data_IF_698761547150
#
_entry.id   IF_698761547150
#
_cell.length_a   1.000
_cell.length_b   1.000
_cell.length_c   1.000
_cell.angle_alpha   90.00
_cell.angle_beta   90.00
_cell.angle_gamma   90.00
#
_symmetry.space_group_name_H-M   'P 1'
#
loop_
_entity.id
_entity.type
_entity.pdbx_description
1 polymer ?
#
# COMPACT_ATOMS: atom_id res chain seq x y z
N UNK A 1 -10.26 19.64 22.53
CA UNK A 1 -11.37 19.13 21.02
C UNK A 1 -9.97 19.01 19.96
N UNK A 2 -10.10 17.51 19.73
CA UNK A 2 -9.30 17.65 18.74
C UNK A 2 -9.96 18.18 17.40
N UNK A 3 -9.38 18.94 16.70
CA UNK A 3 -9.46 19.61 15.86
C UNK A 3 -9.61 18.76 13.97
N UNK A 4 -11.18 18.40 13.64
CA UNK A 4 -11.21 17.92 12.74
C UNK A 4 -10.02 17.95 11.32
N UNK A 5 -9.44 16.27 11.61
CA UNK A 5 -8.39 16.66 10.10
C UNK A 5 -9.51 16.99 8.59
N UNK A 6 -8.81 17.52 8.25
CA UNK A 6 -9.03 18.08 6.85
C UNK A 6 -9.31 16.51 5.78
N UNK A 7 -9.85 16.96 5.05
CA UNK A 7 -10.50 15.21 4.22
C UNK A 7 -8.99 15.03 2.93
N UNK A 8 -8.43 13.94 3.10
CA UNK A 8 -8.12 13.60 2.24
C UNK A 8 -8.04 12.35 1.43
N UNK A 9 -7.16 12.39 0.18
CA UNK A 9 -7.45 11.35 -0.80
C UNK A 9 -6.42 10.77 -1.04
N UNK A 10 -6.30 9.55 -1.42
CA UNK A 10 -5.38 8.51 -1.33
C UNK A 10 -5.49 7.77 -2.79
N UNK A 11 -4.70 7.95 -3.51
CA UNK A 11 -4.30 7.06 -4.90
C UNK A 11 -3.48 5.44 -4.80
N UNK A 12 -4.26 5.11 -4.73
CA UNK A 12 -3.61 3.49 -4.99
C UNK A 12 -2.88 3.23 -6.27
N UNK A 13 -1.98 2.12 -6.76
CA UNK A 13 -0.86 2.49 -7.27
C UNK A 13 -1.67 1.61 -8.82
N UNK A 14 -3.03 0.95 -8.53
CA UNK A 14 -3.27 0.31 -10.10
C UNK A 14 -4.87 1.80 -10.57
N UNK A 15 -4.59 2.94 -9.82
CA UNK A 15 -5.24 4.39 -10.17
C UNK A 15 -6.60 3.93 -9.12
N UNK A 16 -6.84 3.51 -8.30
CA UNK A 16 -8.19 3.74 -7.64
C UNK A 16 -8.05 4.80 -6.17
N UNK A 17 -9.34 5.40 -6.36
CA UNK A 17 -8.83 6.38 -5.22
C UNK A 17 -9.86 6.14 -3.90
N UNK A 18 -8.98 6.90 -2.54
CA UNK A 18 -10.05 6.70 -1.68
C UNK A 18 -9.93 8.34 -0.86
N UNK A 19 -11.42 8.64 -0.83
CA UNK A 19 -11.74 9.70 0.25
C UNK A 19 -11.66 9.22 1.55
N UNK A 20 -10.45 9.64 2.10
CA UNK A 20 -10.66 9.56 4.42
C UNK A 20 -11.80 10.97 4.60
N UNK A 21 -13.02 11.10 5.18
CA UNK A 21 -12.90 12.10 5.62
C UNK A 21 -13.58 11.98 7.31
N UNK A 22 -13.35 12.84 8.50
CA UNK A 22 -13.92 12.59 9.34
C UNK A 22 -13.41 13.47 10.58
N UNK A 23 -13.60 12.96 12.22
CA UNK A 23 -12.88 13.38 13.31
C UNK A 23 -11.27 13.05 13.77
N UNK A 24 -11.02 12.24 13.27
CA UNK A 24 -9.67 11.82 13.31
C UNK A 24 -8.77 12.63 12.48
N UNK A 25 -6.92 12.19 13.05
CA UNK A 25 -6.08 12.92 12.75
C UNK A 25 -5.68 11.74 11.33
N UNK A 26 -5.60 12.24 10.30
CA UNK A 26 -5.39 11.87 9.16
C UNK A 26 -4.25 12.44 8.15
N UNK A 27 -3.45 13.25 9.21
CA UNK A 27 -2.62 13.80 8.81
C UNK A 27 -1.22 13.06 8.10
N UNK A 28 -0.99 11.58 8.65
CA UNK A 28 0.04 10.73 7.98
C UNK A 28 0.32 10.40 7.45
N UNK A 29 1.05 9.79 6.40
CA UNK A 29 1.37 9.29 4.94
C UNK A 29 1.25 8.42 4.71
N UNK A 30 0.46 8.08 3.58
CA UNK A 30 -0.29 6.68 3.10
C UNK A 30 0.91 6.11 2.19
N UNK A 31 1.11 4.81 1.91
CA UNK A 31 1.87 3.69 1.00
C UNK A 31 0.91 3.59 0.34
N UNK A 32 1.06 2.45 -0.80
CA UNK A 32 0.02 2.01 -1.76
C UNK A 32 0.98 0.97 -2.55
N UNK A 33 0.38 -1.05 -2.14
CA UNK A 33 1.12 -1.65 -2.89
C UNK A 33 0.34 -2.45 -3.90
N UNK A 34 0.58 -2.77 -4.66
CA UNK A 34 0.39 -4.23 -5.40
C UNK A 34 1.10 -4.82 -5.85
N UNK A 35 0.70 -5.91 -6.08
CA UNK A 35 0.85 -6.98 -6.98
C UNK A 35 0.97 -7.48 -8.18
N UNK A 36 1.95 -7.01 -9.33
CA UNK A 36 1.93 -6.90 -10.50
C UNK A 36 2.64 -8.46 -11.46
N UNK A 37 1.58 -9.24 -11.90
CA UNK A 37 2.07 -10.38 -13.11
C UNK A 37 2.93 -10.19 -14.04
N UNK A 38 3.88 -10.23 -14.39
CA UNK A 38 4.72 -9.36 -15.49
C UNK A 38 5.17 -11.37 -16.00
N UNK A 39 4.59 -11.39 -17.62
CA UNK A 39 5.34 -12.62 -17.67
C UNK A 39 5.27 -13.91 -17.02
N UNK A 40 4.39 -14.10 -16.34
CA UNK A 40 3.61 -14.86 -15.27
C UNK A 40 4.47 -15.06 -13.87
N UNK A 41 5.32 -13.59 -13.60
CA UNK A 41 6.57 -13.75 -12.59
C UNK A 41 5.07 -12.37 -11.60
N UNK A 42 5.21 -12.74 -10.25
CA UNK A 42 4.69 -11.86 -9.52
C UNK A 42 5.88 -10.70 -9.22
N UNK A 43 5.53 -9.59 -9.30
CA UNK A 43 6.31 -8.18 -8.88
C UNK A 43 5.49 -7.60 -7.68
N UNK A 44 5.77 -7.43 -7.16
CA UNK A 44 5.55 -6.01 -5.93
C UNK A 44 6.03 -4.48 -6.42
N UNK A 45 5.11 -3.75 -6.06
CA UNK A 45 5.42 -2.48 -6.21
C UNK A 45 4.85 -1.73 -4.82
N UNK A 46 5.42 -1.17 -4.45
CA UNK A 46 5.15 -0.21 -2.83
C UNK A 46 5.34 1.71 -3.62
N UNK A 47 4.23 1.76 -3.32
CA UNK A 47 4.25 3.30 -3.62
C UNK A 47 4.17 4.55 -2.47
N UNK A 48 4.65 5.73 -2.50
CA UNK A 48 4.58 6.34 -1.15
C UNK A 48 4.70 7.84 -1.47
N UNK A 49 5.11 8.34 -0.57
CA UNK A 49 5.75 10.13 -0.53
C UNK A 49 7.28 9.99 -1.33
N UNK A 50 7.38 11.18 -1.90
CA UNK A 50 9.45 11.24 -1.99
C UNK A 50 10.26 10.63 -1.14
N UNK A 51 9.29 10.44 0.39
CA UNK A 51 10.25 9.83 1.69
C UNK A 51 10.25 8.50 1.64
N UNK A 52 9.47 7.86 0.94
CA UNK A 52 9.80 6.31 1.22
C UNK A 52 10.77 5.99 0.76
N UNK A 53 11.39 6.68 -0.67
CA UNK A 53 12.62 6.04 -1.02
C UNK A 53 13.91 6.04 0.12
N UNK A 54 13.78 7.10 1.17
CA UNK A 54 15.00 7.06 2.36
C UNK A 54 14.43 5.86 3.16
N UNK A 55 13.62 5.89 3.48
CA UNK A 55 12.96 5.16 4.50
C UNK A 55 13.52 3.47 4.29
N UNK A 56 13.02 3.00 3.01
CA UNK A 56 13.15 1.88 2.26
C UNK A 56 15.13 1.34 2.55
N UNK A 57 15.49 2.56 1.95
CA UNK A 57 16.82 2.25 1.58
C UNK A 57 17.39 1.87 2.96
N UNK A 58 17.24 3.24 3.84
CA UNK A 58 17.86 3.18 5.33
C UNK A 58 16.96 1.66 6.10
N UNK A 59 15.95 1.13 5.84
CA UNK A 59 15.44 -0.44 6.85
C UNK A 59 16.06 -1.67 5.55
N UNK A 60 16.67 -1.52 4.58
CA UNK A 60 16.98 -2.39 4.10
C UNK A 60 18.62 -2.48 3.98
N UNK A 61 19.08 -1.40 4.76
CA UNK A 61 20.22 -1.52 5.20
C UNK A 61 21.26 -0.89 3.75
N UNK A 62 20.71 -0.45 3.07
CA UNK A 62 21.34 0.35 1.45
C UNK A 62 22.17 1.69 1.59
N UNK A 63 23.42 1.06 1.91
CA UNK A 63 24.30 2.81 2.41
C UNK A 63 24.52 3.62 1.17
N UNK A 64 24.39 2.30 -0.01
CA UNK A 64 24.89 3.60 -1.79
C UNK A 64 23.99 2.65 -2.52
N UNK A 65 23.47 3.37 -3.51
CA UNK A 65 22.87 3.00 -4.53
C UNK A 65 24.23 2.62 -6.42
N UNK A 66 23.92 1.52 -6.59
CA UNK A 66 25.28 1.19 -7.39
C UNK A 66 24.86 1.79 -9.03
N UNK A 67 23.46 2.27 -9.23
CA UNK A 67 23.40 2.92 -10.34
C UNK A 67 22.20 3.76 -10.38
N UNK A 68 22.37 4.94 -11.37
CA UNK A 68 21.28 5.91 -11.35
C UNK A 68 21.02 6.15 -12.65
N UNK A 69 19.22 6.28 -12.82
CA UNK A 69 19.01 6.65 -13.71
C UNK A 69 18.04 7.43 -14.56
N UNK A 70 17.71 8.04 -15.57
CA UNK A 70 16.80 8.81 -15.90
C UNK A 70 15.56 8.00 -16.44
N UNK A 71 14.47 7.51 -16.01
CA UNK A 71 13.36 6.68 -16.37
C UNK A 71 12.07 7.85 -16.20
N UNK A 72 11.04 7.39 -17.49
CA UNK A 72 10.01 7.81 -17.28
C UNK A 72 9.66 9.07 -16.52
N UNK A 73 10.65 10.38 -16.90
CA UNK A 73 10.01 11.87 -15.87
C UNK A 73 10.74 11.68 -14.54
N UNK A 74 11.54 10.85 -13.93
CA UNK A 74 12.04 10.50 -12.80
C UNK A 74 13.34 10.01 -12.81
N UNK A 75 13.40 9.58 -11.83
CA UNK A 75 15.66 9.01 -11.94
C UNK A 75 14.96 7.48 -10.76
N UNK A 76 15.26 6.33 -11.16
CA UNK A 76 15.96 5.13 -10.83
C UNK A 76 16.84 4.99 -10.53
N UNK A 77 16.98 4.70 -8.86
CA UNK A 77 18.08 4.33 -8.50
C UNK A 77 17.69 2.34 -8.28
N UNK A 78 19.34 1.88 -8.60
CA UNK A 78 19.17 0.54 -8.25
C UNK A 78 20.22 0.27 -6.92
N UNK A 79 20.10 -0.71 -6.33
CA UNK A 79 21.23 -1.48 -5.39
C UNK A 79 21.08 -2.68 -5.28
N UNK A 80 22.07 -3.93 -5.10
CA UNK A 80 22.25 -5.30 -4.84
C UNK A 80 22.27 -5.54 -3.13
N UNK A 81 21.94 -5.95 -2.68
CA UNK A 81 21.93 -6.51 -1.31
C UNK A 81 21.77 -8.10 -1.43
N UNK A 82 22.39 -8.33 -0.19
CA UNK A 82 22.30 -10.04 0.44
C UNK A 82 22.58 -10.12 1.59
N UNK A 83 20.81 -9.15 1.58
CA UNK A 83 20.64 -9.94 3.40
C UNK A 83 20.75 -11.53 3.50
N UNK A 84 20.97 -11.59 4.93
CA UNK A 84 21.24 -13.16 5.37
C UNK A 84 19.35 -12.80 6.21
N UNK A 85 18.94 -14.51 5.53
CA UNK A 85 17.34 -14.44 6.51
C UNK A 85 17.72 -15.88 7.37
N UNK A 86 17.16 -15.06 8.74
CA UNK A 86 17.57 -15.98 9.74
C UNK A 86 16.53 -16.79 10.42
N UNK A 87 15.28 -16.85 9.68
CA UNK A 87 13.96 -17.94 9.50
C UNK A 87 14.43 -18.71 8.32
N UNK A 88 14.85 -18.76 7.04
CA UNK A 88 14.91 -19.46 6.53
C UNK A 88 16.14 -19.90 6.45
N UNK A 89 17.05 -19.45 6.94
CA UNK A 89 19.06 -19.23 6.82
C UNK A 89 19.16 -19.67 5.34
N UNK A 90 18.97 -18.38 4.62
CA UNK A 90 18.96 -18.28 3.25
C UNK A 90 19.85 -17.09 2.77
N UNK A 91 20.74 -16.77 2.49
CA UNK A 91 21.01 -15.76 1.52
C UNK A 91 20.85 -15.58 0.00
N UNK A 92 20.27 -14.32 0.25
CA UNK A 92 19.67 -14.02 -1.39
C UNK A 92 20.09 -13.09 -1.99
N UNK A 93 20.45 -13.57 -3.38
CA UNK A 93 21.05 -11.50 -3.69
C UNK A 93 19.57 -10.97 -4.25
N UNK A 94 19.75 -9.72 -4.07
CA UNK A 94 18.42 -8.82 -4.18
C UNK A 94 18.54 -8.10 -4.86
N UNK A 95 17.88 -7.69 -6.09
CA UNK A 95 18.08 -6.13 -6.75
C UNK A 95 17.10 -5.11 -6.44
N UNK A 96 17.42 -4.12 -5.57
CA UNK A 96 16.74 -3.02 -5.07
C UNK A 96 16.44 -1.68 -6.36
N UNK A 97 15.04 -1.60 -6.25
CA UNK A 97 15.32 -0.64 -6.97
C UNK A 97 13.99 0.99 -6.65
N UNK A 98 14.50 1.42 -6.61
CA UNK A 98 14.02 3.34 -6.21
C UNK A 98 13.48 3.90 -7.34
N UNK A 99 12.37 4.45 -8.14
CA UNK A 99 12.06 5.59 -8.39
C UNK A 99 11.84 6.42 -7.78
N UNK A 100 11.94 7.62 -7.99
CA UNK A 100 11.55 8.67 -7.39
C UNK A 100 10.56 9.82 -8.36
N UNK A 101 10.11 10.76 -8.29
CA UNK A 101 9.22 11.51 -8.95
C UNK A 101 9.58 12.84 -8.61
N UNK A 102 8.21 13.68 -8.65
CA UNK A 102 8.51 14.94 -7.72
C UNK A 102 7.89 15.11 -6.20
N UNK A 103 7.13 14.45 -6.14
CA UNK A 103 6.37 13.98 -4.60
C UNK A 103 6.10 12.79 -4.05
N UNK A 104 6.38 12.02 -5.22
CA UNK A 104 6.15 11.07 -4.63
C UNK A 104 6.99 9.75 -4.86
N UNK A 105 7.40 8.47 -4.69
CA UNK A 105 8.35 7.39 -5.65
C UNK A 105 7.73 6.33 -5.38
N UNK A 106 8.56 5.03 -5.78
CA UNK A 106 7.59 3.87 -6.21
C UNK A 106 9.26 2.98 -5.44
N UNK A 107 8.91 1.68 -4.78
CA UNK A 107 9.96 0.91 -4.53
C UNK A 107 9.61 -0.58 -4.68
N UNK A 108 10.37 -1.02 -5.52
CA UNK A 108 10.42 -2.87 -5.46
C UNK A 108 11.70 -3.49 -5.57
N UNK A 109 11.63 -4.78 -5.31
CA UNK A 109 12.58 -5.36 -5.47
C UNK A 109 12.53 -7.28 -6.31
N UNK A 110 13.97 -7.40 -7.08
CA UNK A 110 13.55 -8.64 -7.53
C UNK A 110 14.78 -9.47 -7.38
N UNK A 111 14.39 -10.67 -7.19
CA UNK A 111 15.75 -11.96 -6.35
C UNK A 111 16.29 -12.61 -7.95
N UNK A 112 17.98 -12.47 -7.33
CA UNK A 112 18.71 -13.26 -8.72
C UNK A 112 18.77 -12.59 -9.83
N UNK A 113 18.22 -10.86 -9.81
CA UNK A 113 18.05 -9.58 -11.18
C UNK A 113 18.90 -9.15 -11.18
N UNK A 114 19.11 -8.70 -12.52
CA UNK A 114 20.46 -8.04 -12.71
C UNK A 114 19.32 -6.51 -13.49
N UNK A 115 19.93 -5.12 -13.36
CA UNK A 115 18.73 -4.13 -13.82
C UNK A 115 18.85 -3.82 -15.39
N UNK A 116 19.09 -4.66 -15.92
CA UNK A 116 18.62 -4.45 -17.64
C UNK A 116 16.88 -5.88 -17.29
N UNK A 117 17.06 -6.90 -16.56
CA UNK A 117 15.70 -7.13 -16.46
C UNK A 117 14.94 -6.73 -15.64
N UNK A 118 15.36 -5.91 -14.48
CA UNK A 118 14.39 -4.85 -14.01
C UNK A 118 13.84 -3.65 -14.87
N UNK A 119 14.51 -3.25 -15.71
CA UNK A 119 14.12 -2.70 -17.15
C UNK A 119 13.27 -3.09 -17.88
N UNK A 120 13.28 -4.38 -18.31
CA UNK A 120 12.55 -5.11 -19.16
C UNK A 120 11.37 -5.31 -18.07
N UNK A 121 10.82 -5.29 -16.56
CA UNK A 121 9.86 -5.12 -16.19
C UNK A 121 9.32 -4.01 -16.40
N UNK A 122 9.99 -2.77 -15.87
CA UNK A 122 9.44 -1.16 -15.66
C UNK A 122 8.97 -0.91 -17.10
N UNK A 123 9.24 -1.41 -18.32
CA UNK A 123 9.14 -0.82 -19.43
C UNK A 123 7.67 -1.40 -19.97
N UNK A 124 6.78 -2.75 -19.12
CA UNK A 124 5.54 -2.91 -19.27
C UNK A 124 4.89 -2.25 -17.99
N UNK A 125 4.78 -1.23 -18.17
CA UNK A 125 4.10 -0.15 -17.07
C UNK A 125 4.72 0.81 -17.41
N UNK A 126 3.29 2.30 -17.11
CA UNK A 126 3.55 3.58 -17.37
C UNK A 126 3.44 4.17 -15.83
N UNK A 127 4.42 5.05 -15.62
CA UNK A 127 4.66 5.82 -14.43
C UNK A 127 3.87 6.71 -14.65
N UNK A 128 2.76 7.41 -13.70
CA UNK A 128 2.00 8.73 -13.44
C UNK A 128 1.89 9.11 -11.86
N UNK A 129 2.26 10.13 -12.52
CA UNK A 129 2.41 10.94 -11.02
C UNK A 129 1.14 11.90 -10.78
N UNK A 130 0.64 12.10 -9.71
CA UNK A 130 -0.59 12.89 -9.45
C UNK A 130 -0.20 13.05 -7.99
N UNK A 131 -1.00 14.63 -7.70
CA UNK A 131 -0.93 15.07 -6.56
C UNK A 131 -1.25 14.49 -5.14
N UNK A 132 -2.30 13.08 -5.54
CA UNK A 132 -2.75 12.17 -4.40
C UNK A 132 -2.01 11.01 -4.31
N UNK A 133 -0.92 10.62 -5.31
CA UNK A 133 -0.42 9.71 -5.03
C UNK A 133 0.44 8.85 -6.71
N UNK A 134 0.30 7.53 -6.59
CA UNK A 134 1.57 7.30 -7.61
C UNK A 134 0.56 6.39 -8.52
N UNK A 135 0.61 6.19 -9.87
CA UNK A 135 0.05 5.14 -10.66
C UNK A 135 1.25 4.20 -11.27
N UNK A 136 0.77 2.95 -11.36
CA UNK A 136 1.70 2.24 -12.47
C UNK A 136 0.76 1.27 -12.94
N UNK A 137 0.34 2.08 -14.82
CA UNK A 137 -0.31 1.49 -15.81
C UNK A 137 0.36 0.47 -16.53
N UNK A 138 -0.23 -0.99 -16.49
CA UNK A 138 0.08 -1.89 -17.56
C UNK A 138 -0.21 -1.34 -18.74
N UNK A 139 0.99 -1.27 -19.82
CA UNK A 139 0.90 -0.87 -21.23
C UNK A 139 0.16 -1.89 -22.00
N UNK A 140 -0.36 -1.53 -23.31
CA UNK A 140 -1.33 -2.01 -24.03
C UNK A 140 -0.63 -3.51 -24.36
N UNK A 141 -0.81 -4.36 -24.65
CA UNK A 141 -0.09 -5.86 -25.16
C UNK A 141 1.39 -5.93 -24.62
N UNK A 142 1.78 -5.16 -23.18
CA UNK A 142 2.79 -5.30 -22.49
C UNK A 142 2.96 -6.50 -21.71
N UNK A 143 2.13 -7.36 -21.15
CA UNK A 143 2.21 -8.44 -20.59
C UNK A 143 2.50 -8.35 -19.09
N UNK A 144 1.70 -7.20 -18.76
CA UNK A 144 1.30 -7.08 -17.46
C UNK A 144 0.18 -6.66 -17.02
N UNK A 145 0.15 -7.45 -15.67
CA UNK A 145 -1.65 -6.94 -15.22
C UNK A 145 -1.36 -7.13 -13.46
N UNK A 146 -2.49 -6.49 -13.07
CA UNK A 146 -2.41 -6.51 -11.50
C UNK A 146 -3.09 -7.87 -11.21
N UNK A 147 -2.31 -8.49 -9.59
CA UNK A 147 -2.73 -9.80 -9.83
C UNK A 147 -3.68 -9.55 -8.93
N UNK A 148 -4.26 -8.74 -8.00
CA UNK A 148 -5.59 -8.14 -7.38
C UNK A 148 -5.42 -6.73 -7.08
N UNK A 149 -6.90 -5.99 -6.58
CA UNK A 149 -6.71 -4.82 -6.64
C UNK A 149 -5.68 -4.18 -5.65
N UNK A 150 -4.92 -2.97 -5.41
CA UNK A 150 -3.72 -2.44 -4.71
C UNK A 150 -5.00 -1.82 -3.93
N UNK A 151 -3.54 -2.34 -2.93
CA UNK A 151 -4.24 -1.79 -1.32
C UNK A 151 -3.32 -0.45 -1.03
N UNK A 152 -4.25 0.27 -0.13
CA UNK A 152 -3.26 1.55 0.69
C UNK A 152 -3.43 1.43 1.91
N UNK A 153 -2.04 1.67 2.29
CA UNK A 153 -1.97 1.59 4.04
C UNK A 153 -1.90 2.99 4.64
N UNK A 154 -2.42 3.15 5.51
CA UNK A 154 -2.32 4.34 6.45
C UNK A 154 -2.57 4.02 7.41
N UNK A 155 -1.50 4.74 8.51
CA UNK A 155 -1.45 4.63 9.85
C UNK A 155 -2.40 6.13 10.03
N UNK A 156 -3.52 5.80 10.92
CA UNK A 156 -4.38 7.11 12.09
C UNK A 156 -4.02 6.49 13.32
N UNK A 157 -3.33 8.05 14.14
CA UNK A 157 -2.96 7.62 15.74
C UNK A 157 -4.19 7.47 16.65
N UNK A 158 -3.77 6.75 17.59
CA UNK A 158 -5.26 5.76 18.21
C UNK A 158 -5.99 4.96 17.90
N UNK A 159 -6.15 4.71 16.27
CA UNK A 159 -6.83 3.71 15.28
C UNK A 159 -5.92 2.49 15.21
N UNK A 160 -4.93 2.82 14.76
CA UNK A 160 -4.00 1.60 14.16
C UNK A 160 -3.59 2.03 12.55
N UNK A 161 -3.02 0.65 12.23
CA UNK A 161 -2.94 0.36 10.29
C UNK A 161 -4.36 0.11 9.64
N UNK A 162 -4.65 1.65 8.73
CA UNK A 162 -5.59 1.09 8.18
C UNK A 162 -5.49 0.53 6.67
N UNK A 163 -6.27 -0.57 5.85
CA UNK A 163 -5.46 -0.78 4.62
C UNK A 163 -7.09 -1.20 3.50
N UNK A 164 -6.46 -0.20 3.22
CA UNK A 164 -8.17 -0.40 2.09
C UNK A 164 -7.74 -0.46 0.63
N UNK A 165 -8.89 -0.95 0.45
CA UNK A 165 -8.67 -1.62 -1.37
C UNK A 165 -10.07 -1.56 -1.71
N UNK A 166 -10.77 -2.30 -2.63
CA UNK A 166 -11.58 -2.08 -3.37
C UNK A 166 -12.56 -3.04 -2.87
N UNK A 167 -13.57 -2.85 -2.43
CA UNK A 167 -14.67 -3.92 -2.81
C UNK A 167 -15.03 -4.41 -3.95
N UNK A 168 -14.37 -6.09 -3.79
CA UNK A 168 -14.86 -6.96 -5.12
C UNK A 168 -15.92 -7.97 -4.41
N UNK A 169 -16.75 -8.39 -5.78
CA UNK A 169 -17.29 -9.60 -5.36
C UNK A 169 -17.09 -10.69 -4.76
N UNK A 170 -15.61 -11.43 -4.74
CA UNK A 170 -15.00 -12.13 -4.03
C UNK A 170 -15.24 -11.73 -2.80
N UNK A 171 -14.35 -10.50 -2.76
CA UNK A 171 -14.10 -9.70 -1.18
C UNK A 171 -15.45 -9.59 -0.32
N UNK A 172 -16.54 -9.66 -0.68
CA UNK A 172 -17.50 -9.36 -0.46
C UNK A 172 -18.44 -10.78 -0.09
N UNK A 173 -18.14 -12.03 -0.34
CA UNK A 173 -18.06 -12.99 0.02
C UNK A 173 -17.36 -13.83 1.13
N UNK A 174 -16.06 -12.69 1.33
CA UNK A 174 -15.64 -13.34 2.43
C UNK A 174 -16.18 -12.72 3.55
N UNK A 175 -16.74 -11.74 4.01
CA UNK A 175 -17.64 -10.67 4.66
C UNK A 175 -18.08 -11.97 5.54
N UNK A 176 -18.37 -12.32 7.05
CA UNK A 176 -18.82 -13.07 8.02
C UNK A 176 -20.42 -12.94 7.54
N UNK A 177 -21.10 -13.89 7.95
CA UNK A 177 -22.59 -14.15 7.83
C UNK A 177 -22.87 -13.33 8.59
N UNK A 178 -22.93 -13.21 9.79
CA UNK A 178 -23.55 -12.45 11.04
C UNK A 178 -23.61 -10.96 10.81
N UNK A 179 -24.62 -10.12 11.34
CA UNK A 179 -24.60 -9.09 11.32
C UNK A 179 -23.56 -8.36 12.03
N UNK A 180 -22.62 -7.34 11.59
CA UNK A 180 -21.54 -6.80 12.10
C UNK A 180 -22.20 -5.57 12.82
N UNK A 181 -21.63 -4.59 13.62
CA UNK A 181 -21.91 -3.03 14.40
C UNK A 181 -22.03 -2.36 12.75
N UNK A 182 -23.40 -1.80 12.76
CA UNK A 182 -23.56 -0.20 11.64
C UNK A 182 -22.68 0.68 12.66
N UNK A 183 -21.93 1.26 11.40
CA UNK A 183 -21.48 2.64 11.67
C UNK A 183 -21.91 3.83 10.23
N UNK A 184 -20.92 4.59 10.74
CA UNK A 184 -21.30 5.94 9.88
C UNK A 184 -20.75 5.40 7.97
N UNK A 185 -19.77 5.03 8.17
CA UNK A 185 -19.01 4.38 7.02
C UNK A 185 -20.13 3.20 6.05
N UNK A 186 -20.38 2.70 6.73
CA UNK A 186 -20.22 1.11 6.72
C UNK A 186 -20.83 0.29 7.70
N UNK A 187 -20.62 -1.20 7.36
CA UNK A 187 -20.79 -2.16 8.66
C UNK A 187 -19.48 -3.01 9.40
N UNK A 188 -19.22 -2.71 10.51
CA UNK A 188 -18.01 -2.98 11.41
C UNK A 188 -18.10 -4.65 11.48
N UNK A 189 -17.16 -5.44 11.40
CA UNK A 189 -16.78 -6.70 12.48
C UNK A 189 -15.62 -7.03 12.79
N UNK A 190 -15.78 -7.74 14.08
CA UNK A 190 -14.26 -8.27 14.48
C UNK A 190 -14.09 -9.15 14.17
N UNK A 191 -13.00 -9.68 14.02
CA UNK A 191 -11.87 -11.08 13.61
C UNK A 191 -10.88 -11.21 14.52
N UNK A 192 -9.91 -12.32 14.36
CA UNK A 192 -8.91 -12.73 14.70
C UNK A 192 -7.94 -12.97 13.84
N UNK A 193 -6.30 -12.27 13.90
CA UNK A 193 -5.18 -12.62 13.03
C UNK A 193 -5.03 -14.31 13.91
N UNK A 194 -3.93 -15.01 12.85
CA UNK A 194 -3.42 -16.46 12.80
C UNK A 194 -2.72 -16.05 14.47
N UNK A 195 -1.93 -15.05 15.26
CA UNK A 195 -1.42 -14.82 16.14
C UNK A 195 -2.17 -14.76 17.33
N UNK A 196 -3.77 -14.40 17.48
CA UNK A 196 -4.62 -14.45 18.40
C UNK A 196 -4.52 -12.73 18.50
N UNK A 197 -4.35 -11.43 17.37
CA UNK A 197 -4.62 -10.32 17.94
C UNK A 197 -5.64 -10.33 16.85
N UNK A 198 -6.54 -9.34 18.00
CA UNK A 198 -7.83 -8.89 17.17
C UNK A 198 -7.09 -8.02 15.88
N UNK A 199 -8.35 -7.86 14.59
CA UNK A 199 -8.31 -7.09 13.69
C UNK A 199 -9.65 -7.04 13.33
N UNK A 200 -9.85 -5.41 12.79
CA UNK A 200 -11.45 -5.03 12.31
C UNK A 200 -11.53 -5.29 11.00
N UNK A 201 -12.41 -5.54 10.66
CA UNK A 201 -12.87 -5.03 8.82
C UNK A 201 -14.38 -4.23 8.81
N UNK A 202 -14.09 -3.10 8.51
CA UNK A 202 -15.10 -2.19 8.08
C UNK A 202 -15.23 -2.56 6.56
N UNK A 203 -16.19 -2.86 5.96
CA UNK A 203 -17.09 -3.19 4.78
C UNK A 203 -18.19 -1.81 4.00
N UNK A 204 -17.40 -1.25 3.45
CA UNK A 204 -18.45 -0.22 2.90
C UNK A 204 -19.60 -0.30 1.53
N UNK A 205 -19.64 1.03 0.64
CA UNK A 205 -20.55 0.15 -0.39
C UNK A 205 -19.69 -0.45 -1.38
N UNK A 206 -18.08 0.14 -1.51
CA UNK A 206 -17.55 0.04 -2.74
C UNK A 206 -15.50 -0.36 -2.03
N UNK A 207 -15.68 0.17 -0.72
CA UNK A 207 -14.17 -0.05 -0.19
C UNK A 207 -14.21 -1.24 0.99
N UNK A 208 -13.41 -2.18 0.93
CA UNK A 208 -12.81 -3.26 2.15
C UNK A 208 -11.81 -2.21 2.68
N UNK A 209 -12.09 -1.77 4.13
CA UNK A 209 -10.92 -1.48 5.13
C UNK A 209 -10.73 -3.00 6.21
N UNK A 210 -9.45 -3.33 6.15
CA UNK A 210 -9.01 -4.17 7.48
C UNK A 210 -8.60 -2.37 8.29
N UNK A 211 -8.83 -2.83 9.69
CA UNK A 211 -8.02 -2.13 10.74
C UNK A 211 -7.32 -2.84 11.60
N UNK A 212 -5.69 -2.91 11.56
CA UNK A 212 -4.93 -3.44 12.35
C UNK A 212 -4.43 -2.55 13.82
N UNK A 213 -5.07 -2.99 14.67
CA UNK A 213 -4.71 -2.29 16.00
C UNK A 213 -3.32 -2.44 16.18
N UNK A 214 -2.46 -1.25 16.45
CA UNK A 214 -1.62 -0.75 17.11
C UNK A 214 -1.13 -0.74 18.08
N UNK A 215 0.09 -0.73 18.55
CA UNK A 215 0.60 -0.40 20.59
C UNK A 215 -0.39 0.44 21.21
N UNK A 216 -0.51 1.60 20.21
CA UNK A 216 -1.28 2.87 20.71
C UNK A 216 -3.07 2.77 20.55
N UNK A 217 -3.18 2.10 20.14
CA UNK A 217 -5.10 1.40 20.14
C UNK A 217 -5.53 1.54 20.83
N UNK A 218 -6.55 1.84 21.42
CA UNK A 218 -7.62 1.16 22.57
C UNK A 218 -8.81 0.03 21.85
N UNK A 219 -8.87 -1.28 21.61
CA UNK A 219 -9.39 -2.03 21.21
C UNK A 219 -10.92 -1.82 21.51
N UNK A 220 -11.65 -1.25 22.53
CA UNK A 220 -12.60 -1.12 23.23
C UNK A 220 -13.16 0.08 22.37
N UNK A 221 -12.35 1.54 22.23
CA UNK A 221 -12.29 2.41 21.36
C UNK A 221 -12.97 2.44 19.81
N UNK A 222 -12.05 1.14 19.09
CA UNK A 222 -11.79 1.18 18.29
C UNK A 222 -12.90 1.40 17.38
N UNK A 223 -14.64 0.59 17.61
CA UNK A 223 -15.94 1.30 17.54
C UNK A 223 -16.03 2.42 17.21
N UNK A 224 -15.96 3.22 18.00
CA UNK A 224 -15.96 4.46 18.37
C UNK A 224 -15.47 5.20 17.43
N UNK A 225 -14.48 5.19 17.60
CA UNK A 225 -13.37 5.95 16.82
C UNK A 225 -14.00 5.41 15.30
N UNK A 226 -13.61 3.80 14.61
CA UNK A 226 -15.06 3.78 13.22
C UNK A 226 -15.67 4.47 12.83
N UNK A 227 -16.49 5.23 13.68
CA UNK A 227 -17.69 5.55 13.18
C UNK A 227 -17.46 7.26 13.32
N UNK A 228 -16.31 7.87 13.54
CA UNK A 228 -16.15 8.89 13.26
C UNK A 228 -15.51 9.00 11.77
N UNK A 229 -15.03 7.54 11.40
CA UNK A 229 -14.21 8.07 9.99
C UNK A 229 -15.45 7.50 8.90
N UNK A 230 -14.97 8.63 7.70
CA UNK A 230 -15.86 8.52 6.45
C UNK A 230 -14.76 8.04 5.64
N UNK A 231 -15.29 6.65 5.07
CA UNK A 231 -14.17 6.02 3.76
C UNK A 231 -15.54 5.67 2.16
N UNK A 232 -14.67 6.76 1.43
CA UNK A 232 -15.46 6.02 0.19
C UNK A 232 -14.41 6.08 -1.33
N UNK A 233 -15.09 5.91 -2.22
CA UNK A 233 -14.23 5.60 -3.24
C UNK A 233 -14.26 7.05 -4.14
N UNK A 234 -13.25 7.89 -4.17
CA UNK A 234 -13.15 8.94 -4.94
C UNK A 234 -12.96 8.77 -7.12
N UNK A 235 -14.16 9.77 -7.43
CA UNK A 235 -14.48 9.50 -9.10
C UNK A 235 -13.13 10.01 -9.06
#
# INVERSE_FOLDING_TARGET
MATAGAPVTHRAVDGSRFLLDGSLDLSAPSTSVADVTINGRLHEFTTGTIGLADDVVRALGVDRFDEELSYQGGRLWTARTRPYDPQIRLTEDRLVAVWRGRRHSFFTEIYGAATTQLLGVLRTLRIEEHDDGLTLRPVPKGGAEFAAPATVLKQVPGLGLLEMTTLTRERAERLPSWQGLRTRAGELYRDTLSDGKPYFVLATADTWLSVVPLGDTDLEQVPTLVDRLRVQRAR
#
